data_IF_770539789881
#
_entry.id   IF_770539789881
#
_cell.length_a   1.000
_cell.length_b   1.000
_cell.length_c   1.000
_cell.angle_alpha   90.00
_cell.angle_beta   90.00
_cell.angle_gamma   90.00
#
_symmetry.space_group_name_H-M   'P 1'
#
loop_
_entity.id
_entity.type
_entity.pdbx_description
1 polymer ?
#
# COMPACT_ATOMS: atom_id res chain seq x y z
N UNK A 1 5.22 0.71 -5.25
CA UNK A 1 5.28 2.05 -5.47
C UNK A 1 5.20 3.16 -4.57
N UNK A 2 5.95 4.23 -4.48
CA UNK A 2 6.06 5.09 -3.53
C UNK A 2 5.51 6.99 -3.95
N UNK A 3 4.96 7.11 -3.31
CA UNK A 3 4.44 8.87 -3.31
C UNK A 3 5.02 9.85 -1.91
N UNK A 4 5.91 10.36 -2.36
CA UNK A 4 6.48 11.21 -1.17
C UNK A 4 5.70 12.50 -1.62
N UNK A 5 4.73 13.45 -0.62
CA UNK A 5 4.55 14.52 -0.43
C UNK A 5 5.28 15.60 0.30
N UNK A 6 5.72 16.55 -0.58
CA UNK A 6 6.78 17.29 0.19
C UNK A 6 5.98 18.50 0.57
N UNK A 7 6.56 19.86 1.63
CA UNK A 7 5.89 20.72 1.92
C UNK A 7 6.97 22.30 1.57
N UNK A 8 7.86 22.41 1.13
CA UNK A 8 9.09 23.49 1.25
C UNK A 8 8.74 24.46 0.94
N UNK A 9 7.93 25.34 -0.21
CA UNK A 9 8.17 26.60 -0.52
C UNK A 9 7.18 27.15 0.23
N UNK A 10 6.04 27.09 0.37
CA UNK A 10 4.55 27.43 0.55
C UNK A 10 4.68 27.34 2.61
N UNK A 11 5.03 26.61 3.15
CA UNK A 11 4.80 26.84 4.44
C UNK A 11 6.36 28.02 5.21
N UNK A 12 7.37 27.73 4.49
CA UNK A 12 8.39 28.66 4.89
C UNK A 12 7.42 30.31 4.71
N UNK A 13 6.97 30.92 3.45
CA UNK A 13 6.82 31.52 3.67
C UNK A 13 5.72 32.17 4.85
N UNK A 14 4.60 31.02 5.12
CA UNK A 14 3.88 31.19 5.90
C UNK A 14 4.14 31.53 7.42
N UNK A 15 5.22 30.45 7.77
CA UNK A 15 5.80 30.60 8.96
C UNK A 15 6.70 32.02 9.00
N UNK A 16 7.19 32.35 7.93
CA UNK A 16 7.97 34.03 8.26
C UNK A 16 7.45 34.77 8.30
N UNK A 17 5.99 34.91 8.19
CA UNK A 17 4.50 35.98 8.04
C UNK A 17 4.40 35.83 9.02
N UNK A 18 3.81 34.93 9.97
CA UNK A 18 3.31 34.56 11.07
C UNK A 18 4.29 34.45 12.68
N UNK A 19 5.01 36.09 12.96
CA UNK A 19 5.87 36.17 13.80
C UNK A 19 5.51 36.28 15.26
N UNK A 20 4.21 35.76 15.62
CA UNK A 20 4.11 35.87 16.57
C UNK A 20 3.83 34.51 17.64
N UNK A 21 4.21 33.57 17.38
CA UNK A 21 4.35 31.99 17.50
C UNK A 21 4.90 31.02 16.62
N UNK A 22 6.01 30.64 16.99
CA UNK A 22 6.49 29.67 15.59
C UNK A 22 5.82 28.38 16.25
N UNK A 23 6.44 28.01 17.86
CA UNK A 23 5.55 26.56 17.98
C UNK A 23 4.10 25.74 17.94
N UNK A 24 3.29 26.95 18.01
CA UNK A 24 1.83 26.90 18.00
C UNK A 24 1.40 26.51 16.27
N UNK A 25 2.40 27.32 15.50
CA UNK A 25 2.47 26.98 13.77
C UNK A 25 2.86 25.45 13.64
N UNK A 26 4.26 25.36 14.45
CA UNK A 26 4.93 23.77 14.12
C UNK A 26 3.96 22.78 14.69
N UNK A 27 3.04 22.98 15.58
CA UNK A 27 2.02 22.20 16.28
C UNK A 27 0.88 21.98 15.43
N UNK A 28 0.47 23.48 14.54
CA UNK A 28 -0.70 22.80 14.36
C UNK A 28 -0.21 22.40 12.27
N UNK A 29 0.67 22.65 12.02
CA UNK A 29 1.63 21.91 11.01
C UNK A 29 1.66 20.43 11.38
N UNK A 30 2.13 20.13 12.51
CA UNK A 30 2.39 18.50 12.71
C UNK A 30 0.46 17.68 12.69
N UNK A 31 -0.25 18.72 13.21
CA UNK A 31 -1.73 18.00 13.36
C UNK A 31 -2.24 17.49 11.87
N UNK A 32 -1.78 18.97 11.12
CA UNK A 32 -2.72 18.62 10.04
C UNK A 32 -1.84 17.45 9.20
N UNK A 33 -0.55 17.16 9.24
CA UNK A 33 -0.21 16.35 8.86
C UNK A 33 -0.26 14.80 9.24
N UNK A 34 -0.48 14.85 10.48
CA UNK A 34 -1.31 13.38 11.08
C UNK A 34 -2.38 13.43 10.57
N UNK A 35 -3.32 14.72 10.08
CA UNK A 35 -4.68 14.05 10.10
C UNK A 35 -4.74 13.83 8.42
N UNK A 36 -3.88 14.00 7.52
CA UNK A 36 -3.53 14.01 6.31
C UNK A 36 -3.18 12.60 5.63
N UNK A 37 -1.90 12.18 7.12
CA UNK A 37 -1.80 10.77 6.33
C UNK A 37 -2.82 10.05 6.63
N UNK A 38 -3.54 10.08 7.86
CA UNK A 38 -5.11 9.28 8.22
C UNK A 38 -6.54 9.19 6.69
N UNK A 39 -6.10 10.85 6.32
CA UNK A 39 -7.03 10.56 4.72
C UNK A 39 -6.42 10.30 4.35
N UNK A 40 -4.93 9.83 4.18
CA UNK A 40 -4.61 9.52 2.42
C UNK A 40 -4.79 7.89 2.63
N UNK A 41 -4.18 6.95 3.87
CA UNK A 41 -4.38 6.22 3.97
C UNK A 41 -5.57 5.28 3.73
N UNK A 42 -6.73 6.17 4.60
CA UNK A 42 -8.34 5.50 3.68
C UNK A 42 -8.84 5.84 2.82
N UNK A 43 -8.32 6.78 1.82
CA UNK A 43 -8.46 7.15 0.25
C UNK A 43 -7.52 5.76 -0.86
N UNK A 44 -6.35 5.38 -0.08
CA UNK A 44 -5.25 4.90 -1.29
C UNK A 44 -6.46 3.57 -0.73
N UNK A 45 -6.85 2.80 0.04
CA UNK A 45 -7.31 1.56 0.84
C UNK A 45 -8.30 1.51 -0.19
N UNK A 46 -9.54 2.82 0.07
CA UNK A 46 -11.00 2.55 -0.78
C UNK A 46 -10.87 2.52 -2.00
N UNK A 47 -9.84 3.45 -2.66
CA UNK A 47 -9.67 3.17 -4.41
C UNK A 47 -8.59 2.12 -5.18
N UNK A 48 -8.28 1.40 -3.87
CA UNK A 48 -7.47 0.37 -4.14
C UNK A 48 -8.29 -0.94 -4.01
N UNK A 49 -9.16 -1.01 -3.20
CA UNK A 49 -10.22 -1.68 -2.77
C UNK A 49 -11.43 -2.27 -3.82
N UNK A 50 -11.49 -0.78 -4.58
CA UNK A 50 -12.66 -0.53 -5.38
C UNK A 50 -12.41 -1.19 -6.77
N UNK A 51 -10.86 -0.84 -7.39
CA UNK A 51 -10.09 -1.31 -8.56
C UNK A 51 -9.70 -2.98 -8.61
N UNK A 52 -9.39 -3.32 -7.75
CA UNK A 52 -8.99 -4.59 -7.85
C UNK A 52 -10.31 -5.59 -7.20
N UNK A 53 -11.13 -5.21 -6.52
CA UNK A 53 -12.23 -5.88 -5.95
C UNK A 53 -11.82 -6.75 -4.89
N UNK A 54 -11.32 -6.36 -3.80
CA UNK A 54 -10.76 -7.23 -2.56
C UNK A 54 -11.16 -5.97 -1.34
N UNK A 55 -10.97 -6.80 -0.45
CA UNK A 55 -11.51 -6.22 1.15
C UNK A 55 -10.29 -4.99 1.60
N UNK A 56 -11.27 -4.08 1.78
CA UNK A 56 -9.95 -3.05 2.59
C UNK A 56 -9.14 -3.60 3.64
N UNK A 57 -9.68 -4.31 4.74
CA UNK A 57 -9.25 -5.48 5.71
C UNK A 57 -8.16 -6.39 5.05
N UNK A 58 -8.85 -6.98 3.87
CA UNK A 58 -7.57 -7.50 3.93
C UNK A 58 -6.47 -7.12 3.36
N UNK A 59 -6.40 -6.20 2.41
CA UNK A 59 -5.30 -5.31 1.85
C UNK A 59 -4.72 -4.86 3.29
N UNK A 60 -5.13 -4.18 4.51
CA UNK A 60 -4.52 -3.75 5.46
C UNK A 60 -3.78 -5.16 6.00
N UNK A 61 -4.67 -6.22 6.05
CA UNK A 61 -3.91 -7.63 7.04
C UNK A 61 -2.31 -7.65 5.97
N UNK A 62 -2.75 -8.05 4.49
CA UNK A 62 -1.71 -8.19 3.65
C UNK A 62 -0.52 -6.90 4.08
N UNK A 63 -0.48 -6.11 4.43
CA UNK A 63 0.24 -4.46 4.16
C UNK A 63 0.21 -3.86 2.93
N UNK A 64 -0.51 -4.55 1.95
CA UNK A 64 -1.07 -3.45 0.53
C UNK A 64 -0.40 -1.85 0.99
N UNK A 65 -1.29 -1.74 1.97
CA UNK A 65 -0.83 0.18 1.71
C UNK A 65 0.14 0.20 3.02
N UNK A 66 0.77 0.99 3.10
CA UNK A 66 1.41 1.49 4.45
C UNK A 66 1.70 3.29 4.32
N UNK A 67 0.94 4.16 5.28
CA UNK A 67 1.48 5.64 5.55
C UNK A 67 2.29 5.61 6.66
N UNK A 68 3.30 6.43 6.27
CA UNK A 68 4.15 7.44 7.23
C UNK A 68 4.48 8.91 7.31
N UNK A 69 4.39 9.35 8.31
CA UNK A 69 4.57 10.50 8.63
C UNK A 69 5.94 10.64 9.07
N UNK A 70 6.84 11.26 8.22
CA UNK A 70 7.81 11.74 8.41
C UNK A 70 8.40 13.01 8.68
N UNK A 71 8.87 12.87 10.06
CA UNK A 71 9.48 14.38 10.78
C UNK A 71 10.55 14.94 10.11
N UNK A 72 10.58 16.76 10.02
CA UNK A 72 12.05 17.29 9.74
C UNK A 72 13.40 16.82 9.61
N UNK A 73 14.17 16.41 9.10
CA UNK A 73 15.50 16.50 9.54
C UNK A 73 15.56 14.93 9.61
N UNK A 74 14.58 14.39 9.09
CA UNK A 74 15.02 12.79 8.48
C UNK A 74 15.11 12.48 6.70
N UNK A 75 16.08 11.92 6.57
CA UNK A 75 16.30 11.77 5.32
C UNK A 75 17.14 13.49 4.52
N UNK A 76 17.28 13.97 5.35
CA UNK A 76 18.11 15.56 4.71
C UNK A 76 16.92 16.28 4.26
N UNK A 77 15.30 16.00 5.15
CA UNK A 77 13.81 17.18 4.32
C UNK A 77 14.08 17.87 5.72
N UNK A 78 13.49 19.27 4.91
CA UNK A 78 13.21 21.03 5.96
C UNK A 78 12.12 20.63 6.38
N UNK A 79 11.11 19.66 5.98
CA UNK A 79 9.56 19.89 6.46
C UNK A 79 9.09 18.33 6.66
N UNK A 80 7.79 18.40 7.25
CA UNK A 80 6.94 17.14 7.48
C UNK A 80 7.19 16.73 5.68
N UNK A 81 6.53 15.08 5.85
CA UNK A 81 6.76 14.13 4.95
C UNK A 81 5.47 13.55 5.55
N UNK A 82 4.40 13.24 4.43
CA UNK A 82 3.45 12.28 4.19
C UNK A 82 4.00 11.25 2.89
N UNK A 83 4.43 9.76 3.64
CA UNK A 83 5.12 9.30 2.34
C UNK A 83 3.96 8.01 2.69
N UNK A 84 3.18 7.44 1.38
CA UNK A 84 2.49 6.60 1.02
C UNK A 84 3.82 5.33 0.35
N UNK A 85 3.33 4.23 0.64
CA UNK A 85 3.72 3.09 0.05
C UNK A 85 2.90 2.06 -0.46
N UNK A 86 2.69 1.82 -1.41
CA UNK A 86 1.74 0.32 -2.25
C UNK A 86 2.55 -0.73 -2.68
N UNK A 87 1.93 -1.77 -2.08
CA UNK A 87 2.47 -3.33 -2.12
C UNK A 87 2.56 -3.53 -3.77
N UNK A 88 2.63 -3.69 -4.73
CA UNK A 88 2.30 -4.36 -6.19
C UNK A 88 2.86 -5.71 -6.15
N UNK A 89 3.23 -6.72 -4.93
CA UNK A 89 3.09 -8.23 -5.34
C UNK A 89 2.06 -8.54 -5.20
N UNK A 90 1.49 -9.84 -6.20
CA UNK A 90 -0.11 -10.10 -7.05
C UNK A 90 0.08 -10.98 -5.32
N UNK A 91 -1.16 -10.61 -5.24
CA UNK A 91 -2.23 -11.39 -4.02
C UNK A 91 -2.69 -12.80 -4.14
N UNK A 92 -1.76 -13.84 -3.92
CA UNK A 92 -2.61 -14.86 -4.00
C UNK A 92 -3.58 -16.17 -4.14
N UNK A 93 -4.05 -16.40 -4.71
CA UNK A 93 -5.38 -16.33 -4.95
C UNK A 93 -6.24 -17.03 -3.73
N UNK A 94 -5.79 -17.57 -2.31
CA UNK A 94 -6.20 -18.53 -1.41
C UNK A 94 -6.21 -17.27 -0.22
N UNK A 95 -6.07 -16.01 -0.55
CA UNK A 95 -5.96 -14.90 0.37
C UNK A 95 -7.30 -14.35 -0.24
N UNK A 96 -7.49 -14.85 -1.19
CA UNK A 96 -9.02 -14.48 -1.57
C UNK A 96 -10.27 -14.85 -1.22
N UNK A 97 -10.29 -15.56 -0.07
CA UNK A 97 -11.90 -16.79 -0.10
C UNK A 97 -11.38 -18.17 0.62
N UNK A 98 -11.79 -18.54 0.72
CA UNK A 98 -12.00 -19.86 0.88
C UNK A 98 -11.88 -20.28 -0.80
N UNK A 99 -10.66 -21.25 -1.04
CA UNK A 99 -10.80 -22.36 -2.30
C UNK A 99 -11.52 -24.01 -2.39
N UNK A 100 -12.52 -23.57 -3.65
CA UNK A 100 -13.36 -24.77 -3.75
C UNK A 100 -12.84 -25.51 -5.00
N UNK A 101 -12.36 -26.83 -4.81
CA UNK A 101 -12.07 -27.53 -6.17
C UNK A 101 -14.05 -27.56 -7.32
N UNK A 102 -13.66 -27.33 -8.46
CA UNK A 102 -14.39 -27.61 -9.41
C UNK A 102 -13.88 -28.69 -10.48
N UNK A 103 -14.91 -29.32 -11.63
CA UNK A 103 -14.53 -29.94 -12.28
C UNK A 103 -13.25 -29.09 -13.68
N UNK A 104 -13.16 -28.01 -14.05
CA UNK A 104 -12.47 -27.17 -15.09
C UNK A 104 -11.54 -26.31 -13.86
N UNK A 105 -11.61 -26.45 -12.70
CA UNK A 105 -10.89 -25.24 -11.42
C UNK A 105 -10.96 -24.91 -10.89
N UNK A 106 -10.71 -24.17 -10.00
CA UNK A 106 -10.68 -23.64 -8.39
C UNK A 106 -11.42 -22.38 -8.28
N UNK A 107 -12.76 -22.04 -7.82
CA UNK A 107 -13.59 -20.72 -7.44
C UNK A 107 -12.67 -20.55 -5.85
N UNK A 108 -12.92 -19.24 -5.68
CA UNK A 108 -12.15 -18.41 -4.39
C UNK A 108 -13.03 -16.97 -4.72
N UNK A 109 -13.93 -16.94 -3.38
CA UNK A 109 -14.81 -15.81 -3.29
C UNK A 109 -15.91 -15.58 -4.43
N UNK A 110 -15.11 -14.60 -5.32
CA UNK A 110 -16.01 -13.97 -6.59
C UNK A 110 -15.12 -14.45 -8.04
N UNK A 111 -14.23 -14.71 -8.04
CA UNK A 111 -13.18 -15.32 -9.33
C UNK A 111 -13.54 -16.81 -8.98
N UNK A 112 -12.86 -17.20 -10.56
CA UNK A 112 -12.81 -18.19 -10.95
C UNK A 112 -11.82 -18.79 -11.95
N UNK A 113 -10.40 -19.50 -11.33
CA UNK A 113 -9.37 -19.68 -12.17
C UNK A 113 -9.78 -21.13 -12.99
N UNK A 114 -9.81 -21.00 -14.35
CA UNK A 114 -9.78 -22.05 -15.25
C UNK A 114 -8.74 -22.96 -15.18
N UNK A 115 -8.69 -24.49 -14.76
CA UNK A 115 -7.67 -24.67 -15.54
C UNK A 115 -7.32 -25.00 -13.89
N UNK A 116 -7.28 -24.49 -13.30
CA UNK A 116 -6.44 -24.60 -11.72
C UNK A 116 -6.84 -25.77 -11.19
N UNK A 117 -5.80 -26.14 -9.76
CA UNK A 117 -6.37 -27.24 -9.03
C UNK A 117 -5.61 -26.38 -7.36
N UNK A 118 -6.07 -27.35 -6.55
CA UNK A 118 -6.04 -26.92 -5.28
C UNK A 118 -4.46 -28.19 -4.88
N UNK A 119 -3.53 -27.41 -4.40
CA UNK A 119 -2.28 -28.51 -3.69
C UNK A 119 -2.24 -27.79 -2.54
N UNK A 120 -1.84 -28.65 -1.17
CA UNK A 120 -1.31 -27.99 -0.12
C UNK A 120 -0.13 -28.43 -0.04
N UNK A 121 0.89 -27.08 -0.65
CA UNK A 121 2.69 -27.63 -0.39
C UNK A 121 3.01 -28.00 1.20
N UNK A 122 3.88 -28.85 1.31
CA UNK A 122 4.50 -29.64 2.44
C UNK A 122 4.75 -28.35 3.58
N UNK A 123 5.09 -26.95 3.16
CA UNK A 123 5.38 -26.43 4.11
C UNK A 123 4.18 -25.07 4.24
N UNK A 124 2.78 -25.71 3.71
CA UNK A 124 2.18 -24.81 4.44
C UNK A 124 0.69 -25.16 4.93
N UNK A 125 0.25 -24.48 5.89
CA UNK A 125 -0.90 -25.37 6.57
C UNK A 125 -2.43 -25.51 5.79
N UNK A 126 -2.14 -24.74 4.60
CA UNK A 126 -3.55 -24.72 3.72
C UNK A 126 -3.14 -25.06 2.39
N UNK A 127 -4.24 -25.03 1.65
CA UNK A 127 -4.32 -25.59 0.34
C UNK A 127 -3.92 -24.27 -0.34
N UNK A 128 -3.23 -24.14 -1.64
CA UNK A 128 -3.33 -22.97 -2.46
C UNK A 128 -3.46 -23.27 -3.86
N UNK A 129 -3.72 -22.46 -4.71
CA UNK A 129 -4.18 -22.32 -6.17
C UNK A 129 -3.28 -22.74 -7.03
N UNK A 130 -3.28 -23.25 -7.90
CA UNK A 130 -1.79 -23.59 -8.99
C UNK A 130 -2.67 -24.35 -10.07
N UNK A 131 -1.87 -23.61 -11.68
CA UNK A 131 -2.04 -24.09 -12.36
C UNK A 131 -0.92 -24.52 -13.65
N UNK A 132 -1.16 -25.60 -14.07
CA UNK A 132 0.08 -26.08 -14.90
C UNK A 132 0.66 -24.90 -15.51
N UNK A 133 2.56 -25.19 -15.72
CA UNK A 133 2.59 -23.88 -16.26
C UNK A 133 2.86 -24.57 -17.73
N UNK A 134 2.25 -23.57 -19.23
CA UNK A 134 2.78 -24.33 -20.28
C UNK A 134 4.12 -24.08 -21.14
N UNK A 135 5.38 -23.56 -21.02
CA UNK A 135 6.39 -23.44 -20.81
C UNK A 135 7.34 -23.67 -19.80
N UNK A 136 7.22 -24.81 -19.29
CA UNK A 136 8.17 -25.05 -17.62
C UNK A 136 9.32 -25.22 -18.20
N UNK A 137 10.10 -24.65 -17.57
CA UNK A 137 11.83 -25.48 -17.86
C UNK A 137 12.23 -25.56 -16.14
N UNK A 138 12.89 -26.91 -15.96
CA UNK A 138 13.71 -27.43 -14.77
C UNK A 138 14.66 -25.58 -14.56
N UNK A 139 14.73 -25.30 -13.46
CA UNK A 139 15.73 -24.53 -13.10
C UNK A 139 16.98 -25.35 -12.13
N UNK A 140 17.70 -25.58 -12.33
CA UNK A 140 19.43 -25.80 -11.90
C UNK A 140 19.37 -24.77 -10.59
N UNK A 141 18.91 -25.06 -9.54
CA UNK A 141 19.62 -24.71 -8.13
C UNK A 141 20.48 -25.30 -7.43
N UNK A 142 21.37 -24.31 -6.46
CA UNK A 142 21.94 -25.43 -5.85
C UNK A 142 21.13 -25.35 -4.44
N UNK A 143 21.18 -26.68 -3.58
CA UNK A 143 21.11 -27.09 -2.35
C UNK A 143 21.82 -26.02 -0.90
N UNK A 144 21.00 -25.64 -0.61
CA UNK A 144 21.72 -24.87 0.50
C UNK A 144 22.12 -25.86 1.94
N UNK A 145 21.47 -27.18 1.42
CA UNK A 145 21.42 -27.77 2.63
C UNK A 145 22.78 -29.24 2.18
N UNK A 146 22.51 -29.49 0.65
CA UNK A 146 23.81 -30.36 0.37
C UNK A 146 24.51 -30.09 -0.26
N UNK A 147 25.10 -28.93 -0.59
CA UNK A 147 25.58 -28.18 -2.14
C UNK A 147 25.68 -28.75 -3.40
N UNK A 148 24.58 -29.35 -3.88
CA UNK A 148 24.34 -30.30 -5.05
C UNK A 148 23.61 -29.23 -5.64
N UNK A 149 24.05 -29.57 -6.89
CA UNK A 149 22.91 -28.87 -7.94
C UNK A 149 21.68 -29.65 -8.23
N UNK A 150 20.53 -29.06 -7.91
CA UNK A 150 19.29 -30.52 -8.14
C UNK A 150 18.69 -29.29 -9.30
N UNK A 151 17.67 -30.14 -9.61
CA UNK A 151 16.72 -29.81 -11.10
C UNK A 151 15.64 -29.46 -10.05
N UNK A 152 14.89 -28.21 -9.83
CA UNK A 152 13.98 -28.05 -8.75
C UNK A 152 12.95 -27.48 -9.70
N UNK A 153 11.63 -27.25 -8.99
CA UNK A 153 10.18 -26.81 -9.27
C UNK A 153 9.43 -28.06 -10.04
N UNK A 154 8.37 -27.74 -9.87
CA UNK A 154 7.34 -28.45 -10.35
C UNK A 154 6.64 -27.51 -11.75
N UNK A 155 6.52 -28.33 -12.74
CA UNK A 155 5.70 -27.76 -14.04
C UNK A 155 4.21 -26.73 -13.32
N UNK A 156 4.22 -26.07 -12.22
CA UNK A 156 2.85 -25.64 -11.48
C UNK A 156 3.11 -24.05 -11.18
N UNK A 157 2.05 -23.17 -11.43
CA UNK A 157 2.22 -21.58 -11.00
C UNK A 157 1.46 -21.23 -9.80
N UNK A 158 1.76 -20.68 -9.22
CA UNK A 158 0.77 -20.24 -7.98
C UNK A 158 0.01 -19.49 -8.89
N UNK A 159 -1.39 -19.55 -8.43
CA UNK A 159 -2.17 -18.13 -9.15
C UNK A 159 -2.83 -17.02 -8.21
N UNK A 160 -2.57 -15.79 -8.73
CA UNK A 160 -2.73 -14.66 -8.16
C UNK A 160 -3.74 -13.61 -9.03
N UNK A 161 -4.17 -12.66 -7.77
CA UNK A 161 -4.30 -11.47 -8.65
C UNK A 161 -3.52 -10.20 -8.89
N UNK A 162 -3.22 -10.06 -9.96
CA UNK A 162 -2.13 -8.94 -9.96
C UNK A 162 -2.77 -7.03 -9.43
N UNK A 163 -1.70 -7.03 -8.68
CA UNK A 163 -2.19 -5.23 -7.81
C UNK A 163 -1.56 -4.33 -8.74
N UNK A 164 -0.27 -4.99 -9.36
CA UNK A 164 0.73 -3.63 -9.97
C UNK A 164 -0.21 -3.00 -11.46
N UNK A 165 -0.80 -3.76 -11.88
CA UNK A 165 -1.45 -3.08 -13.33
C UNK A 165 -2.78 -2.32 -12.79
N UNK A 166 -3.36 -2.66 -11.50
CA UNK A 166 -4.62 -1.66 -10.66
C UNK A 166 -3.89 -0.13 -10.15
N UNK A 167 -2.68 -0.62 -9.53
CA UNK A 167 -1.89 0.28 -8.66
C UNK A 167 -0.80 1.64 -9.35
N UNK A 168 -0.84 1.50 -10.69
CA UNK A 168 -0.11 2.10 -11.66
C UNK A 168 -0.28 3.43 -11.91
N UNK A 169 -1.87 4.25 -11.92
CA UNK A 169 -2.03 5.31 -11.86
C UNK A 169 -2.95 6.40 -10.66
N UNK A 170 -2.76 5.38 -9.70
CA UNK A 170 -3.62 5.17 -8.43
C UNK A 170 -2.93 6.62 -7.50
N UNK A 171 -1.72 6.82 -7.44
CA UNK A 171 -1.25 7.89 -6.51
C UNK A 171 -1.19 9.63 -7.23
N UNK A 172 -1.47 9.01 -8.75
CA UNK A 172 -1.14 10.20 -9.13
C UNK A 172 -2.71 10.94 -9.45
N UNK A 173 -3.54 9.84 -9.37
CA UNK A 173 -5.09 10.25 -9.47
C UNK A 173 -5.63 10.93 -8.45
N UNK A 174 -4.86 10.54 -7.20
CA UNK A 174 -4.96 11.22 -5.87
C UNK A 174 -4.54 12.17 -5.35
N UNK A 175 -3.34 12.41 -6.35
CA UNK A 175 -2.36 13.83 -5.46
C UNK A 175 -3.09 15.15 -5.14
N UNK A 176 -4.10 15.52 -6.69
CA UNK A 176 -4.45 16.53 -6.32
C UNK A 176 -5.62 16.93 -5.30
N UNK A 177 -5.99 15.63 -4.99
CA UNK A 177 -7.67 15.30 -4.03
C UNK A 177 -6.72 15.73 -2.50
N UNK A 178 -5.32 15.06 -2.55
CA UNK A 178 -4.64 14.81 -0.86
C UNK A 178 -3.96 16.63 -1.11
N UNK A 179 -3.32 17.09 -2.20
CA UNK A 179 -3.23 18.85 -1.89
C UNK A 179 -4.17 19.68 -1.56
N UNK A 180 -5.47 19.46 -2.10
CA UNK A 180 -6.53 20.18 -1.82
C UNK A 180 -7.13 19.76 -0.14
N UNK A 181 -7.46 18.33 0.11
CA UNK A 181 -7.39 18.05 1.60
C UNK A 181 -6.57 18.16 2.87
N UNK A 182 -5.28 18.75 2.11
CA UNK A 182 -3.99 19.36 3.16
C UNK A 182 -3.94 20.72 3.47
N UNK A 183 -4.50 21.70 2.54
CA UNK A 183 -4.82 22.78 2.51
C UNK A 183 -5.78 23.30 3.11
N UNK A 184 -7.23 22.65 3.33
CA UNK A 184 -8.33 22.41 3.83
C UNK A 184 -7.61 22.57 5.10
N UNK A 185 -7.09 21.39 5.86
CA UNK A 185 -6.95 20.60 7.34
C UNK A 185 -6.02 22.24 7.59
N UNK A 186 -4.77 22.33 6.69
CA UNK A 186 -3.90 23.47 7.19
C UNK A 186 -4.73 24.54 7.89
N UNK A 187 -5.70 25.00 6.86
CA UNK A 187 -5.88 25.95 7.25
C UNK A 187 -6.98 26.14 8.44
N UNK A 188 -7.88 24.97 8.74
CA UNK A 188 -8.07 24.74 9.74
C UNK A 188 -7.66 24.54 11.04
N UNK A 189 -6.39 23.49 11.18
CA UNK A 189 -5.21 23.99 12.09
C UNK A 189 -4.97 25.25 12.57
N UNK A 190 -4.37 26.04 11.67
CA UNK A 190 -3.78 27.39 12.08
C UNK A 190 -4.98 27.95 12.54
N UNK A 191 -6.40 28.22 12.27
CA UNK A 191 -7.37 28.71 12.77
C UNK A 191 -7.56 28.43 14.36
N UNK A 192 -7.46 27.31 14.29
CA UNK A 192 -8.13 26.44 15.88
C UNK A 192 -6.73 27.16 16.48
N UNK A 193 -5.25 27.24 16.19
CA UNK A 193 -4.37 27.37 16.94
C UNK A 193 -4.50 29.47 17.21
N UNK A 194 -4.30 30.03 16.17
CA UNK A 194 -4.66 31.27 16.55
C UNK A 194 -5.44 31.61 17.70
N UNK A 195 -6.83 31.38 16.77
CA UNK A 195 -8.28 31.57 17.61
C UNK A 195 -8.95 31.09 18.89
N UNK A 196 -7.92 29.85 19.43
CA UNK A 196 -8.52 29.16 20.46
C UNK A 196 -7.67 28.82 21.87
N UNK A 197 -6.62 28.42 20.78
CA UNK A 197 -5.12 27.90 21.80
C UNK A 197 -4.52 29.44 22.32
N UNK A 198 -4.88 30.61 21.51
CA UNK A 198 -3.81 31.56 22.01
C UNK A 198 -4.85 32.77 22.64
N UNK A 199 -6.07 32.42 22.60
CA UNK A 199 -6.74 33.24 24.12
C UNK A 199 -6.75 32.42 24.88
#
# INVERSE_FOLDING_TARGET
>A
MQLTIELDETLHRLTAELNDSPEMVNNAIRRTMTKLSRFAERQVLRELSRRISVSQTLLKNLGRVKVSLEPPGRRGNDGYQVVIWVGLSAIPAHYLGNPRQTRSGVRVGRRFWQGAFLMQPVNSSHAMVFKRAPHWRHRKQLSQRSGKVMWMGLPIEKQALSVYEQAGDLLSALESHLLERFTTLLQQELNFAFNIEGS
#
